data_IF_885566915468
#
_entry.id   IF_885566915468
#
_cell.length_a   1.000
_cell.length_b   1.000
_cell.length_c   1.000
_cell.angle_alpha   90.00
_cell.angle_beta   90.00
_cell.angle_gamma   90.00
#
_symmetry.space_group_name_H-M   'P 1'
#
loop_
_entity.id
_entity.type
_entity.pdbx_description
1 polymer ?
#
# COMPACT_ATOMS: atom_id res chain seq x y z
N UNK A 1 -16.36 -10.25 8.13
CA UNK A 1 -16.05 -8.49 6.97
C UNK A 1 -17.49 -8.44 6.82
N UNK A 2 -17.12 -6.85 6.78
CA UNK A 2 -18.12 -5.84 7.11
C UNK A 2 -18.92 -5.56 5.25
N UNK A 3 -20.21 -5.61 4.94
CA UNK A 3 -20.74 -5.20 4.00
C UNK A 3 -20.18 -4.13 2.77
N UNK A 4 -19.94 -3.28 3.92
CA UNK A 4 -18.93 -2.10 3.10
C UNK A 4 -17.58 -2.13 2.44
N UNK A 5 -17.01 -2.97 2.98
CA UNK A 5 -15.29 -3.68 2.94
C UNK A 5 -15.97 -4.48 1.03
N UNK A 6 -17.02 -5.18 0.79
CA UNK A 6 -17.12 -5.58 -0.41
C UNK A 6 -17.56 -4.96 -1.36
N UNK A 7 -18.54 -3.88 -0.98
CA UNK A 7 -18.82 -3.04 -1.46
C UNK A 7 -17.51 -2.02 -2.44
N UNK A 8 -16.87 -1.61 -1.54
CA UNK A 8 -15.47 -0.96 -1.78
C UNK A 8 -14.51 -2.04 -2.76
N UNK A 9 -14.45 -3.25 -2.56
CA UNK A 9 -13.62 -4.13 -2.86
C UNK A 9 -13.91 -4.12 -4.62
N UNK A 10 -15.48 -4.43 -4.54
CA UNK A 10 -16.07 -4.47 -5.75
C UNK A 10 -15.61 -2.71 -7.14
N UNK A 11 -15.81 -1.96 -5.77
CA UNK A 11 -15.85 -0.93 -7.14
C UNK A 11 -14.24 -0.59 -7.59
N UNK A 12 -13.24 -0.81 -6.54
CA UNK A 12 -11.50 -1.09 -6.96
C UNK A 12 -11.85 -2.27 -7.81
N UNK A 13 -12.19 -3.34 -7.73
CA UNK A 13 -11.78 -4.41 -8.97
C UNK A 13 -11.98 -3.94 -10.24
N UNK A 14 -13.66 -3.12 -10.27
CA UNK A 14 -14.09 -2.20 -11.34
C UNK A 14 -13.28 -1.58 -12.01
N UNK A 15 -12.80 -0.73 -10.71
CA UNK A 15 -12.16 0.89 -11.61
C UNK A 15 -10.47 -0.21 -12.24
N UNK A 16 -10.25 -0.82 -11.39
CA UNK A 16 -8.84 -1.14 -11.54
C UNK A 16 -8.18 -1.92 -12.88
N UNK A 17 -9.95 -2.95 -12.98
CA UNK A 17 -9.72 -3.91 -14.57
C UNK A 17 -9.52 -3.09 -15.63
N UNK A 18 -9.69 -1.52 -15.72
CA UNK A 18 -9.14 -1.03 -16.74
C UNK A 18 -8.01 -0.01 -17.22
N UNK A 19 -7.23 -0.44 -15.97
CA UNK A 19 -5.80 -0.02 -16.01
C UNK A 19 -4.44 -0.79 -15.30
N UNK A 20 -5.07 -1.85 -14.50
CA UNK A 20 -4.28 -3.15 -14.08
C UNK A 20 -4.73 -4.36 -14.74
N UNK A 21 -5.42 -4.40 -15.09
CA UNK A 21 -6.30 -5.67 -15.64
C UNK A 21 -7.41 -6.62 -14.81
N UNK A 22 -7.15 -7.38 -14.76
CA UNK A 22 -8.22 -8.46 -13.60
C UNK A 22 -7.77 -8.95 -12.30
N UNK A 23 -8.41 -8.24 -11.53
CA UNK A 23 -8.15 -7.65 -9.89
C UNK A 23 -8.70 -9.01 -9.29
N UNK A 24 -7.81 -9.88 -8.56
CA UNK A 24 -8.84 -11.15 -7.73
C UNK A 24 -8.98 -10.61 -6.25
N UNK A 25 -10.10 -10.20 -5.84
CA UNK A 25 -10.35 -9.49 -4.39
C UNK A 25 -10.11 -10.72 -3.34
N UNK A 26 -10.31 -12.31 -3.79
CA UNK A 26 -9.75 -13.08 -2.61
C UNK A 26 -8.23 -13.19 -2.42
N UNK A 27 -7.39 -12.93 -3.45
CA UNK A 27 -5.93 -12.75 -3.41
C UNK A 27 -5.38 -10.93 -2.86
N UNK A 28 -6.25 -10.54 -2.83
CA UNK A 28 -5.49 -9.04 -2.53
C UNK A 28 -6.32 -9.04 -0.64
N UNK A 29 -7.25 -9.72 -0.26
CA UNK A 29 -6.98 -9.97 1.10
C UNK A 29 -6.61 -10.56 1.59
N UNK A 30 -5.97 -11.97 0.93
CA UNK A 30 -5.32 -12.80 1.67
C UNK A 30 -3.47 -12.80 1.58
N UNK A 31 -3.39 -12.30 0.31
CA UNK A 31 -1.81 -12.30 -0.15
C UNK A 31 -1.55 -10.83 0.08
N UNK A 32 -0.89 -10.16 0.84
CA UNK A 32 0.05 -8.96 1.45
C UNK A 32 0.67 -8.56 0.64
N UNK A 33 2.08 -9.21 -0.40
CA UNK A 33 2.56 -8.94 -1.47
C UNK A 33 2.00 -8.79 -2.86
N UNK A 34 0.88 -9.19 -3.00
CA UNK A 34 -0.40 -9.22 -4.07
C UNK A 34 -0.71 -7.90 -3.84
N UNK A 35 -1.57 -7.46 -3.22
CA UNK A 35 -2.18 -6.31 -2.51
C UNK A 35 -1.23 -5.20 -2.96
N UNK A 36 0.19 -5.28 -2.35
CA UNK A 36 1.28 -4.01 -2.36
C UNK A 36 1.70 -3.53 -4.15
N UNK A 37 1.68 -5.01 -4.92
CA UNK A 37 2.07 -5.17 -6.04
C UNK A 37 0.91 -4.01 -6.58
N UNK A 38 -0.56 -4.63 -6.44
CA UNK A 38 -1.77 -3.80 -7.54
C UNK A 38 -1.99 -2.47 -6.97
N UNK A 39 -1.50 -2.10 -5.70
CA UNK A 39 -1.45 -0.47 -4.98
C UNK A 39 -0.71 0.16 -5.80
N UNK A 40 0.48 -0.72 -5.51
CA UNK A 40 1.80 0.29 -6.59
C UNK A 40 1.62 0.51 -7.77
N UNK A 41 1.39 -0.29 -8.75
CA UNK A 41 0.43 -0.11 -10.14
C UNK A 41 -0.22 1.14 -10.06
N UNK A 42 -1.62 1.08 -9.15
CA UNK A 42 -2.34 1.94 -9.71
C UNK A 42 -1.91 3.20 -8.95
N UNK A 43 -1.08 3.53 -7.87
CA UNK A 43 -0.15 4.76 -7.42
C UNK A 43 0.75 5.58 -8.41
N UNK A 44 1.56 4.47 -9.62
CA UNK A 44 2.00 4.53 -10.37
C UNK A 44 1.00 4.88 -11.78
N UNK A 45 0.18 4.92 -11.72
CA UNK A 45 -1.28 5.53 -12.84
C UNK A 45 -1.62 6.67 -12.87
N UNK A 46 -1.56 7.34 -11.46
CA UNK A 46 -1.88 8.82 -10.72
C UNK A 46 -3.39 9.09 -10.69
N UNK A 47 -3.96 7.99 -11.05
CA UNK A 47 -5.85 8.54 -11.30
C UNK A 47 -5.99 8.51 -10.06
N UNK A 48 -6.39 10.04 -9.71
CA UNK A 48 -6.66 10.37 -7.93
C UNK A 48 -7.80 9.68 -7.18
N UNK A 49 -8.92 9.51 -8.22
CA UNK A 49 -10.38 8.33 -7.75
C UNK A 49 -9.62 7.20 -7.06
N UNK A 50 -8.97 6.89 -8.03
CA UNK A 50 -8.68 5.36 -8.05
C UNK A 50 -7.50 4.85 -6.61
N UNK A 51 -6.29 5.92 -6.90
CA UNK A 51 -6.00 6.34 -5.00
C UNK A 51 -6.76 6.43 -3.88
N UNK A 52 -7.54 6.92 -4.41
CA UNK A 52 -8.40 7.34 -3.44
C UNK A 52 -9.24 6.05 -2.79
N UNK A 53 -9.93 5.49 -3.67
CA UNK A 53 -10.09 4.54 -3.62
C UNK A 53 -9.36 3.10 -2.94
N UNK A 54 -8.17 2.79 -3.71
CA UNK A 54 -7.09 2.33 -2.95
C UNK A 54 -6.87 2.33 -0.94
N UNK A 55 -6.43 3.70 -1.40
CA UNK A 55 -6.01 4.46 0.26
C UNK A 55 -7.29 3.72 1.30
N UNK A 56 -8.72 3.75 1.02
CA UNK A 56 -10.15 3.22 1.93
C UNK A 56 -9.72 1.77 1.99
N UNK A 57 -9.71 0.87 0.74
CA UNK A 57 -9.27 -0.27 1.14
C UNK A 57 -8.34 -0.72 1.68
N UNK A 58 -6.82 -0.42 1.56
CA UNK A 58 -5.68 -0.71 2.67
C UNK A 58 -6.35 -0.08 4.03
N UNK A 59 -7.32 0.55 4.29
CA UNK A 59 -7.52 0.82 5.31
C UNK A 59 -8.69 0.14 6.12
N UNK A 60 -9.58 -0.25 5.11
CA UNK A 60 -10.35 -1.44 5.68
C UNK A 60 -10.04 -2.94 5.50
N UNK A 61 -8.99 -3.10 5.08
CA UNK A 61 -7.84 -4.07 4.95
C UNK A 61 -7.12 -4.71 6.22
N UNK A 62 -6.96 -3.28 6.96
CA UNK A 62 -5.97 -2.86 8.23
C UNK A 62 -4.56 -3.38 7.58
N UNK A 63 -3.96 -2.87 6.53
CA UNK A 63 -3.14 -3.04 5.58
C UNK A 63 -2.67 -1.54 5.90
N UNK A 64 -2.85 -0.89 6.07
CA UNK A 64 -2.80 0.87 6.28
C UNK A 64 -2.52 0.58 7.98
N UNK A 65 -1.69 0.42 8.24
CA UNK A 65 -0.84 0.61 9.83
C UNK A 65 -0.68 2.21 9.67
N UNK A 66 -0.69 3.06 10.34
CA UNK A 66 -0.32 4.64 10.21
C UNK A 66 1.21 4.14 10.45
N UNK A 67 1.91 4.89 9.67
CA UNK A 67 3.31 4.74 9.73
C UNK A 67 3.78 4.65 11.17
N UNK A 68 4.12 3.45 11.99
CA UNK A 68 4.84 3.09 12.73
C UNK A 68 6.80 2.77 12.12
N UNK A 69 7.05 4.27 11.99
CA UNK A 69 8.40 4.22 11.36
C UNK A 69 8.90 3.52 11.34
N UNK A 70 9.10 2.87 9.99
CA UNK A 70 9.92 2.15 9.25
C UNK A 70 11.50 3.26 9.46
N UNK A 71 11.78 3.09 10.91
CA UNK A 71 13.26 3.50 10.94
C UNK A 71 14.02 2.61 9.84
N UNK A 72 13.91 4.29 8.76
CA UNK A 72 15.33 3.50 7.84
C UNK A 72 16.95 4.34 8.65
N UNK A 73 17.54 3.25 8.64
CA UNK A 73 18.97 3.29 9.95
C UNK A 73 19.46 4.92 9.05
N UNK A 74 19.39 5.83 9.04
CA UNK A 74 19.78 6.82 9.37
C UNK A 74 21.63 6.58 9.55
N UNK A 75 22.62 6.23 8.52
CA UNK A 75 23.77 5.89 9.14
C UNK A 75 24.26 7.07 9.64
N UNK A 76 24.32 6.49 10.98
CA UNK A 76 25.25 7.86 11.93
C UNK A 76 26.79 7.48 11.43
N UNK A 77 27.38 8.66 11.00
CA UNK A 77 28.52 8.63 10.46
C UNK A 77 29.62 8.09 12.19
N UNK A 78 30.19 7.14 11.49
CA UNK A 78 31.54 6.48 12.53
C UNK A 78 32.37 7.48 12.04
N UNK A 79 32.14 8.61 12.62
CA UNK A 79 33.62 9.48 12.46
C UNK A 79 34.10 9.43 14.02
N UNK A 80 35.22 8.51 13.97
CA UNK A 80 36.16 8.29 15.58
C UNK A 80 36.81 9.10 16.30
N UNK A 81 36.25 9.04 17.65
CA UNK A 81 36.90 9.49 18.71
C UNK A 81 38.26 9.12 18.43
N UNK A 82 39.20 10.37 18.37
CA UNK A 82 40.94 9.88 18.00
C UNK A 82 41.67 10.82 17.69
N UNK A 83 41.96 11.34 19.07
CA UNK A 83 43.46 11.64 19.22
C UNK A 83 43.70 13.11 18.97
N UNK A 84 44.61 13.89 19.99
CA UNK A 84 45.90 14.45 19.18
C UNK A 84 45.41 16.16 19.43
N UNK A 85 45.82 16.99 20.53
CA UNK A 85 46.90 17.12 21.11
C UNK A 85 46.67 17.98 22.38
#
# INVERSE_FOLDING_TARGET
>A
MDNQCLVVLSKFSVAARKVVGAVNPAKLIKDRQYATQVFEQVDALGDEELILLSLDLQLLLGLLTPASNDNAPVIQGKYMMGARS
#
